data_IF_711067418719
#
_entry.id   IF_711067418719
#
_cell.length_a   1.000
_cell.length_b   1.000
_cell.length_c   1.000
_cell.angle_alpha   90.00
_cell.angle_beta   90.00
_cell.angle_gamma   90.00
#
_symmetry.space_group_name_H-M   'P 1'
#
loop_
_entity.id
_entity.type
_entity.pdbx_description
1 polymer ?
#
# COMPACT_ATOMS: atom_id res chain seq x y z
N UNK A 1 -40.94 -12.81 22.93
CA UNK A 1 -39.82 -13.47 21.91
C UNK A 1 -39.17 -12.97 21.73
N UNK A 2 -37.63 -12.22 22.07
CA UNK A 2 -36.46 -11.72 21.69
C UNK A 2 -35.85 -12.13 20.84
N UNK A 3 -35.74 -12.50 19.17
CA UNK A 3 -34.76 -12.93 18.49
C UNK A 3 -33.25 -11.88 18.55
N UNK A 4 -32.53 -12.71 19.01
CA UNK A 4 -31.18 -12.50 18.94
C UNK A 4 -30.47 -12.35 18.18
N UNK A 5 -30.42 -11.35 17.17
CA UNK A 5 -29.71 -10.67 15.83
C UNK A 5 -28.33 -9.68 16.42
N UNK A 6 -28.14 -9.38 17.63
CA UNK A 6 -27.03 -8.39 18.38
C UNK A 6 -25.86 -8.77 18.61
N UNK A 7 -25.33 -10.39 18.70
CA UNK A 7 -24.38 -10.40 19.19
C UNK A 7 -23.16 -10.87 18.22
N UNK A 8 -23.75 -10.43 16.82
CA UNK A 8 -22.43 -11.25 15.91
C UNK A 8 -21.32 -9.84 15.97
N UNK A 9 -21.54 -8.76 16.38
CA UNK A 9 -20.97 -7.68 16.04
C UNK A 9 -19.38 -7.45 16.66
N UNK A 10 -19.26 -8.17 18.10
CA UNK A 10 -18.36 -7.53 18.45
C UNK A 10 -16.99 -8.93 18.53
N UNK A 11 -16.79 -9.91 17.88
CA UNK A 11 -15.96 -10.36 18.14
C UNK A 11 -14.76 -10.74 17.08
N UNK A 12 -15.82 -9.71 15.66
CA UNK A 12 -14.83 -9.32 14.59
C UNK A 12 -13.81 -8.05 14.81
N UNK A 13 -13.86 -7.47 15.82
CA UNK A 13 -12.72 -6.17 15.69
C UNK A 13 -11.41 -6.77 16.00
N UNK A 14 -11.20 -8.36 16.21
CA UNK A 14 -10.02 -8.31 16.08
C UNK A 14 -9.52 -8.62 14.29
N UNK A 15 -10.54 -8.65 13.75
CA UNK A 15 -9.66 -8.72 12.12
C UNK A 15 -9.61 -7.88 11.56
N UNK A 16 -9.80 -6.48 11.87
CA UNK A 16 -10.06 -5.44 11.32
C UNK A 16 -8.44 -4.68 10.85
N UNK A 17 -7.09 -5.64 10.89
CA UNK A 17 -5.72 -4.65 10.08
C UNK A 17 -5.09 -5.74 9.32
N UNK A 18 -5.74 -7.31 9.36
CA UNK A 18 -4.38 -8.13 8.70
C UNK A 18 -4.96 -8.02 6.77
N UNK A 19 -4.13 -7.95 5.76
CA UNK A 19 -3.92 -8.28 4.39
C UNK A 19 -4.87 -9.74 4.51
N UNK A 20 -5.74 -9.61 3.53
CA UNK A 20 -6.46 -10.20 3.02
C UNK A 20 -5.40 -11.45 1.51
N UNK A 21 -6.02 -12.86 2.15
CA UNK A 21 -4.95 -13.88 1.43
C UNK A 21 -4.74 -13.55 0.14
N UNK A 22 -5.97 -13.40 -0.70
CA UNK A 22 -5.41 -12.58 -2.21
C UNK A 22 -4.09 -11.50 -2.14
N UNK A 23 -4.08 -10.60 -1.09
CA UNK A 23 -3.49 -9.68 -1.68
C UNK A 23 -1.54 -10.20 -0.65
N UNK A 24 -1.73 -10.80 0.10
CA UNK A 24 -0.50 -11.54 0.33
C UNK A 24 0.42 -12.49 -0.22
N UNK A 25 -0.81 -13.37 -1.29
CA UNK A 25 -1.11 -14.62 -1.77
C UNK A 25 -0.04 -13.66 -3.15
N UNK A 26 -0.47 -12.95 -3.40
CA UNK A 26 -0.14 -11.65 -5.20
C UNK A 26 1.74 -11.20 -4.60
N UNK A 27 1.31 -10.10 -3.45
CA UNK A 27 2.90 -9.51 -2.91
C UNK A 27 3.80 -11.25 -3.00
N UNK A 28 3.88 -12.19 -2.45
CA UNK A 28 4.42 -13.20 -2.01
C UNK A 28 4.79 -13.98 -3.51
N UNK A 29 3.93 -14.36 -4.37
CA UNK A 29 4.53 -14.45 -6.02
C UNK A 29 5.18 -13.48 -6.13
N UNK A 30 4.94 -12.27 -6.29
CA UNK A 30 5.55 -11.25 -7.10
C UNK A 30 7.20 -11.19 -6.74
N UNK A 31 7.28 -11.24 -5.38
CA UNK A 31 8.55 -11.31 -4.03
C UNK A 31 9.40 -12.19 -4.76
N UNK A 32 8.69 -13.78 -4.95
CA UNK A 32 9.25 -15.26 -5.29
C UNK A 32 9.66 -14.88 -6.38
N UNK A 33 9.00 -14.08 -7.71
CA UNK A 33 9.62 -14.84 -9.06
C UNK A 33 10.14 -13.40 -9.25
N UNK A 34 10.44 -12.12 -8.82
CA UNK A 34 11.05 -10.61 -9.00
C UNK A 34 12.56 -11.67 -8.57
N UNK A 35 13.13 -12.05 -7.68
CA UNK A 35 14.33 -12.62 -7.12
C UNK A 35 14.70 -14.02 -7.70
N UNK A 36 13.97 -14.43 -8.46
CA UNK A 36 14.64 -15.42 -9.28
C UNK A 36 15.30 -15.55 -10.73
N UNK A 37 16.37 -15.92 -10.51
CA UNK A 37 17.37 -15.72 -11.56
C UNK A 37 16.64 -15.81 -12.74
N UNK A 38 15.27 -16.53 -13.13
CA UNK A 38 14.59 -16.98 -14.46
C UNK A 38 13.57 -15.62 -14.37
N UNK A 39 13.46 -14.87 -13.08
CA UNK A 39 12.37 -13.97 -13.50
C UNK A 39 12.80 -12.72 -14.04
N UNK A 40 14.09 -12.03 -14.51
CA UNK A 40 14.78 -11.44 -15.22
C UNK A 40 12.98 -10.49 -16.02
N UNK A 41 13.02 -11.04 -16.73
CA UNK A 41 11.80 -10.78 -17.65
C UNK A 41 10.47 -10.30 -17.15
N UNK A 42 10.07 -11.16 -15.73
CA UNK A 42 9.14 -11.02 -15.41
C UNK A 42 8.73 -9.88 -14.63
N UNK A 43 9.82 -9.58 -13.69
CA UNK A 43 10.15 -7.93 -12.90
C UNK A 43 10.48 -6.57 -14.04
N UNK A 44 10.81 -7.20 -15.08
CA UNK A 44 10.81 -5.76 -16.28
C UNK A 44 9.45 -5.81 -16.87
N UNK A 45 8.79 -6.72 -17.16
CA UNK A 45 7.13 -6.03 -17.28
C UNK A 45 6.53 -6.00 -16.34
N UNK A 46 6.60 -5.77 -15.24
CA UNK A 46 6.14 -5.43 -13.84
C UNK A 46 6.49 -3.83 -13.57
N UNK A 47 8.09 -3.37 -13.63
CA UNK A 47 8.11 -1.95 -13.39
C UNK A 47 7.56 -1.30 -13.98
N UNK A 48 7.04 -1.69 -15.44
CA UNK A 48 6.26 -0.99 -16.45
C UNK A 48 4.93 -0.89 -16.59
N UNK A 49 4.36 -1.94 -15.28
CA UNK A 49 2.74 -1.65 -15.04
C UNK A 49 2.23 -0.48 -14.02
N UNK A 50 3.29 -0.17 -13.73
CA UNK A 50 2.72 1.56 -13.12
C UNK A 50 2.83 2.61 -14.37
N UNK A 51 2.85 2.53 -15.43
CA UNK A 51 2.81 3.54 -16.32
C UNK A 51 1.82 3.28 -17.60
N UNK A 52 0.45 3.80 -17.39
CA UNK A 52 -0.48 3.18 -18.55
C UNK A 52 -0.23 3.00 -19.69
N UNK A 53 0.67 4.00 -20.59
CA UNK A 53 0.63 3.71 -21.81
C UNK A 53 1.39 2.17 -22.09
N UNK A 54 1.86 1.66 -20.93
CA UNK A 54 2.96 0.42 -21.42
C UNK A 54 2.45 -0.91 -19.80
N UNK A 55 1.25 -0.82 -19.45
CA UNK A 55 0.64 -1.43 -18.52
C UNK A 55 0.68 -2.89 -19.44
N UNK A 56 -0.40 -2.57 -20.19
CA UNK A 56 -0.68 -3.87 -21.29
C UNK A 56 0.54 -4.90 -21.23
N UNK A 57 2.12 -5.06 -20.99
CA UNK A 57 2.84 -5.60 -21.16
C UNK A 57 3.00 -6.58 -19.98
N UNK A 58 2.03 -6.38 -18.96
CA UNK A 58 2.28 -7.05 -18.07
C UNK A 58 1.04 -7.61 -17.77
N UNK A 59 -0.01 -7.53 -18.28
CA UNK A 59 -1.97 -8.42 -18.13
C UNK A 59 -1.19 -9.62 -18.42
N UNK A 60 -0.40 -10.16 -18.68
CA UNK A 60 -0.11 -11.97 -18.45
C UNK A 60 -0.03 -12.16 -17.25
N UNK A 61 0.70 -11.03 -16.52
CA UNK A 61 1.00 -11.35 -14.32
C UNK A 61 -0.40 -10.70 -13.85
N UNK A 62 -1.09 -9.73 -14.48
CA UNK A 62 -2.14 -8.80 -13.65
C UNK A 62 -2.96 -9.70 -13.96
N UNK A 63 -3.68 -10.55 -15.35
CA UNK A 63 -4.78 -11.23 -15.40
C UNK A 63 -5.33 -12.48 -14.32
N UNK A 64 -4.37 -12.88 -12.83
CA UNK A 64 -4.26 -14.15 -12.45
C UNK A 64 -4.73 -13.33 -11.59
N UNK A 65 -4.83 -12.01 -11.10
CA UNK A 65 -5.09 -11.91 -10.01
C UNK A 65 -6.16 -10.50 -10.02
N UNK A 66 -6.29 -9.74 -10.77
CA UNK A 66 -7.21 -8.99 -10.93
C UNK A 66 -7.70 -8.93 -12.18
N UNK A 67 -9.57 -8.93 -12.22
CA UNK A 67 -9.85 -8.92 -13.68
C UNK A 67 -9.47 -7.15 -14.72
N UNK A 68 -9.19 -7.55 -15.29
CA UNK A 68 -8.04 -6.44 -16.66
C UNK A 68 -9.24 -5.32 -17.07
N UNK A 69 -10.76 -5.36 -16.46
CA UNK A 69 -11.87 -4.81 -17.14
C UNK A 69 -11.75 -3.57 -15.87
N UNK A 70 -11.54 -4.17 -14.76
CA UNK A 70 -11.48 -3.22 -13.20
C UNK A 70 -10.03 -2.41 -13.03
N UNK A 71 -10.43 -1.17 -13.97
CA UNK A 71 -9.31 0.06 -13.47
C UNK A 71 -8.60 0.24 -13.00
N UNK A 72 -9.69 0.70 -11.75
CA UNK A 72 -8.46 1.46 -10.74
C UNK A 72 -8.07 0.07 -9.57
N UNK A 73 -8.74 -1.33 -9.52
CA UNK A 73 -8.33 -2.70 -8.89
C UNK A 73 -6.86 -2.74 -9.58
N UNK A 74 -6.84 -2.65 -10.77
CA UNK A 74 -5.81 -2.87 -11.76
C UNK A 74 -4.19 -2.50 -11.63
N UNK A 75 -4.67 -1.05 -11.46
CA UNK A 75 -4.02 -0.09 -11.47
C UNK A 75 -3.11 -0.43 -9.51
N UNK A 76 -3.90 -0.30 -8.89
CA UNK A 76 -3.48 -1.31 -7.27
C UNK A 76 -2.38 -2.24 -7.23
N UNK A 77 -2.79 -3.22 -7.76
CA UNK A 77 -1.50 -4.47 -8.72
C UNK A 77 -0.78 -4.11 -9.38
N UNK A 78 -0.84 -3.25 -10.04
CA UNK A 78 0.34 -2.52 -11.29
C UNK A 78 1.42 -1.48 -9.98
N UNK A 79 0.44 -0.85 -9.01
CA UNK A 79 1.79 0.09 -8.51
C UNK A 79 2.23 -1.02 -7.19
N UNK A 80 1.36 -1.54 -7.29
CA UNK A 80 2.59 -2.53 -6.16
C UNK A 80 3.12 -3.82 -6.49
N UNK A 81 2.91 -4.62 -7.79
CA UNK A 81 3.55 -5.44 -8.45
C UNK A 81 4.95 -4.93 -8.82
N UNK A 82 5.08 -3.43 -9.34
CA UNK A 82 5.78 -2.40 -9.71
C UNK A 82 6.84 -1.85 -8.76
N UNK A 83 6.42 -2.15 -7.36
CA UNK A 83 6.83 -1.41 -6.15
C UNK A 83 7.79 -2.48 -6.27
N UNK A 84 7.81 -3.64 -5.89
CA UNK A 84 8.23 -4.93 -5.33
C UNK A 84 9.31 -5.10 -6.38
N UNK A 85 9.20 -5.02 -8.45
CA UNK A 85 9.71 -5.13 -8.94
C UNK A 85 11.06 -4.08 -8.84
N UNK A 86 10.85 -2.99 -8.43
CA UNK A 86 12.16 -2.15 -8.44
C UNK A 86 12.92 -2.18 -7.56
N UNK A 87 12.26 -2.89 -5.70
CA UNK A 87 13.08 -2.59 -4.85
C UNK A 87 13.36 -4.10 -4.40
N UNK A 88 12.73 -5.60 -5.07
CA UNK A 88 13.20 -6.38 -5.03
C UNK A 88 13.63 -6.77 -3.35
N UNK A 89 12.43 -6.86 -2.63
CA UNK A 89 12.80 -7.41 -0.93
C UNK A 89 12.69 -8.65 -1.03
N UNK A 90 13.44 -9.34 -0.06
CA UNK A 90 13.69 -10.48 0.07
C UNK A 90 12.39 -11.36 1.27
N UNK A 91 11.38 -10.12 1.87
CA UNK A 91 10.15 -10.93 1.89
C UNK A 91 9.26 -9.25 2.18
N UNK A 92 7.83 -9.16 2.48
CA UNK A 92 7.18 -7.66 2.27
C UNK A 92 7.25 -7.20 3.74
N UNK A 93 7.47 -5.94 3.35
CA UNK A 93 7.92 -4.84 4.25
C UNK A 93 6.63 -5.19 5.83
N UNK A 94 7.22 -4.30 6.83
CA UNK A 94 6.58 -4.04 8.06
C UNK A 94 6.03 -2.50 7.76
N UNK A 95 6.18 -1.23 7.18
CA UNK A 95 5.56 -0.46 7.64
C UNK A 95 4.60 -0.08 7.01
N UNK A 96 3.80 0.47 7.43
CA UNK A 96 2.56 1.21 7.29
C UNK A 96 3.16 2.81 6.37
N UNK A 97 2.43 3.73 5.42
CA UNK A 97 2.47 4.68 4.91
C UNK A 97 2.72 5.62 6.04
N UNK A 98 1.99 5.82 6.93
CA UNK A 98 2.06 6.87 8.16
C UNK A 98 3.58 6.63 8.32
N UNK A 99 3.95 5.34 9.28
CA UNK A 99 5.12 5.42 9.88
C UNK A 99 6.16 5.19 8.75
N UNK A 100 6.15 5.12 7.62
CA UNK A 100 7.14 4.91 6.63
C UNK A 100 7.70 6.46 6.22
N UNK A 101 6.13 8.13 6.05
CA UNK A 101 6.35 9.00 6.06
C UNK A 101 7.57 9.64 7.30
N UNK A 102 6.60 8.90 8.12
CA UNK A 102 7.38 9.29 9.68
C UNK A 102 8.93 9.25 9.70
N UNK A 103 9.32 8.22 9.29
CA UNK A 103 10.51 7.45 9.10
C UNK A 103 11.54 8.29 7.88
N UNK A 104 11.30 8.54 7.19
CA UNK A 104 11.86 9.74 6.08
C UNK A 104 12.16 10.60 6.61
N UNK A 105 11.01 11.22 7.56
CA UNK A 105 11.39 12.63 7.91
C UNK A 105 12.25 12.25 8.84
N UNK A 106 12.61 11.26 10.55
CA UNK A 106 13.36 11.05 10.96
C UNK A 106 14.73 10.68 10.61
N UNK A 107 14.84 10.19 8.79
CA UNK A 107 16.14 10.02 8.02
C UNK A 107 16.94 11.25 7.68
N UNK A 108 16.00 12.35 7.68
CA UNK A 108 16.73 13.78 7.43
C UNK A 108 17.99 14.37 8.69
N UNK A 109 18.71 15.17 7.99
CA UNK A 109 19.90 15.42 8.62
C UNK A 109 19.14 17.01 9.19
N UNK A 110 18.65 17.54 8.96
CA UNK A 110 18.08 18.56 9.91
C UNK A 110 16.49 18.48 10.02
N UNK A 111 16.30 17.66 11.23
CA UNK A 111 15.57 17.11 11.92
C UNK A 111 14.55 18.40 12.59
N UNK A 112 13.56 19.40 10.82
CA UNK A 112 12.88 20.17 11.54
C UNK A 112 11.57 19.73 12.18
N UNK A 113 10.47 20.84 12.32
CA UNK A 113 9.57 20.61 12.96
C UNK A 113 8.53 19.92 12.10
N UNK A 114 7.87 17.63 12.55
CA UNK A 114 7.44 16.91 11.98
C UNK A 114 6.20 17.43 10.61
N UNK A 115 5.11 18.12 11.72
CA UNK A 115 4.03 18.94 11.37
C UNK A 115 4.36 19.66 9.77
N UNK A 116 5.74 20.20 9.91
CA UNK A 116 5.65 21.15 8.50
C UNK A 116 6.54 20.74 7.76
N UNK A 117 7.17 19.02 7.84
CA UNK A 117 7.79 18.51 7.29
C UNK A 117 6.97 18.59 5.43
N UNK A 118 7.79 17.88 4.34
CA UNK A 118 7.61 17.35 3.07
C UNK A 118 6.73 15.89 3.67
N UNK A 119 7.12 14.99 4.50
CA UNK A 119 6.11 13.82 5.06
C UNK A 119 4.89 14.69 5.05
N UNK A 120 4.14 15.09 6.19
CA UNK A 120 3.18 15.52 6.89
C UNK A 120 2.70 16.28 5.82
N UNK A 121 2.97 16.49 4.66
CA UNK A 121 2.92 17.23 3.65
C UNK A 121 1.75 16.45 2.78
N UNK A 122 2.87 15.60 1.96
CA UNK A 122 2.40 14.31 1.61
C UNK A 122 1.59 13.32 2.16
N UNK A 123 0.92 13.42 3.40
CA UNK A 123 0.16 12.56 4.22
C UNK A 123 -0.69 13.75 4.45
N UNK A 124 -0.82 14.84 4.57
CA UNK A 124 -2.00 15.28 4.46
C UNK A 124 -3.09 15.19 3.12
N UNK A 125 -2.32 14.84 2.29
CA UNK A 125 -2.95 15.18 0.87
C UNK A 125 -3.81 13.71 0.51
N UNK A 126 -2.95 12.63 1.02
CA UNK A 126 -3.19 11.49 0.97
C UNK A 126 -4.83 11.18 1.77
N UNK A 127 -4.90 11.78 2.92
CA UNK A 127 -6.03 11.99 3.76
C UNK A 127 -7.18 12.91 3.37
N UNK A 128 -6.74 13.83 2.16
CA UNK A 128 -7.76 14.25 2.10
C UNK A 128 -8.35 13.65 1.03
N UNK A 129 -8.28 12.61 0.48
CA UNK A 129 -8.80 11.50 -0.92
C UNK A 129 -10.04 11.24 -0.53
N UNK A 130 -10.73 11.31 -1.37
CA UNK A 130 -12.11 10.55 -1.45
C UNK A 130 -12.44 9.68 -1.66
N UNK A 131 -11.79 9.18 -2.94
CA UNK A 131 -11.76 8.09 -3.90
C UNK A 131 -10.54 7.08 -4.21
N UNK A 132 -10.81 6.25 -5.00
CA UNK A 132 -9.17 5.20 -5.17
C UNK A 132 -8.62 5.77 -6.21
N UNK A 133 -9.11 6.46 -6.66
CA UNK A 133 -8.78 6.93 -8.28
C UNK A 133 -7.66 8.10 -7.90
N UNK A 134 -8.75 9.54 -7.54
CA UNK A 134 -7.49 10.22 -6.18
C UNK A 134 -6.36 9.94 -5.33
N UNK A 135 -6.83 8.79 -4.82
CA UNK A 135 -5.72 8.01 -3.92
C UNK A 135 -4.41 7.81 -5.01
N UNK A 136 -4.68 6.72 -5.78
CA UNK A 136 -3.31 6.05 -6.33
C UNK A 136 -2.91 7.79 -7.15
N UNK A 137 -3.35 8.54 -7.58
CA UNK A 137 -2.55 9.76 -8.18
C UNK A 137 -1.62 10.43 -7.09
N UNK A 138 -2.14 10.73 -5.97
CA UNK A 138 -1.14 10.87 -4.73
C UNK A 138 -0.14 9.87 -4.34
N UNK A 139 -0.41 7.73 -4.20
CA UNK A 139 -0.06 7.18 -3.85
C UNK A 139 1.34 6.69 -4.68
N UNK A 140 1.26 6.84 -5.79
CA UNK A 140 2.40 6.86 -6.85
C UNK A 140 3.28 7.53 -6.33
N UNK A 141 3.74 8.73 -6.46
CA UNK A 141 4.51 9.13 -6.35
C UNK A 141 5.20 8.90 -5.12
N UNK A 142 4.10 9.23 -3.60
CA UNK A 142 4.61 8.62 -2.58
C UNK A 142 5.27 7.36 -2.28
N UNK A 143 4.70 6.26 -2.76
CA UNK A 143 6.09 5.56 -2.51
C UNK A 143 6.88 5.07 -3.43
N UNK A 144 7.22 5.52 -4.40
CA UNK A 144 8.80 5.95 -4.79
C UNK A 144 9.26 6.97 -3.84
N UNK A 145 9.09 7.68 -3.23
CA UNK A 145 9.69 8.72 -2.34
C UNK A 145 9.97 7.75 -1.40
N UNK A 146 9.05 7.01 -0.20
CA UNK A 146 9.31 6.18 0.19
C UNK A 146 10.33 5.08 -0.28
N UNK A 147 10.36 4.62 -1.34
CA UNK A 147 11.40 3.52 -1.57
C UNK A 147 13.04 3.66 -1.84
N UNK A 148 12.89 5.26 -2.47
CA UNK A 148 14.01 6.13 -2.60
C UNK A 148 14.73 6.66 -1.11
N UNK A 149 14.13 6.32 -0.02
CA UNK A 149 14.64 6.64 1.36
C UNK A 149 14.85 5.22 1.84
N UNK A 150 15.20 3.86 1.14
CA UNK A 150 15.08 2.68 1.42
C UNK A 150 14.40 1.90 2.53
N UNK A 151 13.57 2.62 2.60
CA UNK A 151 12.28 2.08 3.29
C UNK A 151 11.02 0.84 2.64
N UNK A 152 11.06 0.15 3.53
CA UNK A 152 10.03 -1.29 3.37
C UNK A 152 8.81 -1.01 3.61
N UNK A 153 7.58 -1.03 3.04
CA UNK A 153 6.18 -0.58 2.77
C UNK A 153 5.75 -2.57 3.14
N UNK A 154 4.80 -2.28 3.77
CA UNK A 154 4.22 -3.51 4.02
C UNK A 154 2.89 -3.09 2.75
N UNK A 155 3.41 -4.47 1.81
CA UNK A 155 2.71 -4.08 0.31
C UNK A 155 1.31 -4.57 0.19
N UNK A 156 1.22 -5.99 1.04
CA UNK A 156 0.15 -6.90 0.81
C UNK A 156 -0.90 -5.94 1.93
N UNK A 157 -0.49 -5.21 2.46
CA UNK A 157 -1.41 -4.38 3.49
C UNK A 157 -1.97 -2.90 2.29
N UNK A 158 -1.33 -2.41 2.49
CA UNK A 158 -1.49 -1.26 1.36
C UNK A 158 -2.15 -1.77 0.16
N UNK A 159 -2.06 -2.39 -0.29
CA UNK A 159 -2.90 -3.29 -1.25
C UNK A 159 -4.57 -3.85 -1.30
N UNK A 160 -4.28 -4.01 -0.05
CA UNK A 160 -6.00 -3.68 0.80
C UNK A 160 -6.69 -2.30 0.74
N UNK A 161 -5.59 -1.82 1.63
CA UNK A 161 -6.05 -0.61 2.05
C UNK A 161 -6.51 0.40 1.03
N UNK A 162 -5.86 0.34 -0.47
CA UNK A 162 -5.90 0.85 -1.72
C UNK A 162 -7.51 0.20 -2.01
N UNK A 163 -7.60 -1.50 -2.00
CA UNK A 163 -8.99 -1.73 -2.92
C UNK A 163 -9.87 -1.59 -1.87
N UNK A 164 -9.73 -1.47 -1.25
CA UNK A 164 -11.26 -0.91 -0.10
C UNK A 164 -11.62 0.33 0.21
N UNK A 165 -10.66 1.33 -0.41
CA UNK A 165 -10.80 2.41 -0.46
C UNK A 165 -12.21 3.03 -0.97
N UNK A 166 -12.67 2.77 -1.83
CA UNK A 166 -14.05 3.64 -2.44
C UNK A 166 -15.15 2.81 -0.82
N UNK A 167 -15.12 2.02 -0.51
CA UNK A 167 -15.82 2.13 1.12
C UNK A 167 -15.66 2.90 1.87
N UNK A 168 -16.85 4.06 2.35
CA UNK A 168 -16.54 4.68 3.33
C UNK A 168 -15.60 4.26 4.71
N UNK A 169 -16.33 3.09 5.39
CA UNK A 169 -15.98 2.67 6.61
C UNK A 169 -14.70 2.49 6.46
N UNK A 170 -14.40 1.67 5.29
CA UNK A 170 -13.00 1.11 5.30
C UNK A 170 -12.35 2.47 4.77
N UNK A 171 -12.66 3.40 4.17
CA UNK A 171 -11.82 4.25 3.87
C UNK A 171 -11.52 5.51 5.46
N UNK A 172 -12.28 5.99 5.77
CA UNK A 172 -12.04 6.43 7.04
C UNK A 172 -11.56 5.78 8.37
N UNK A 173 -11.36 4.53 8.49
CA UNK A 173 -10.61 3.19 8.70
C UNK A 173 -8.99 3.40 8.26
N UNK A 174 -8.81 3.47 7.02
CA UNK A 174 -7.62 3.90 6.54
C UNK A 174 -6.47 4.45 6.70
N UNK A 175 -8.02 5.86 6.65
CA UNK A 175 -6.92 7.02 6.77
C UNK A 175 -6.70 7.26 8.34
N UNK A 176 -7.22 7.32 9.00
CA UNK A 176 -7.17 7.41 10.72
C UNK A 176 -6.11 6.61 11.08
N UNK A 177 -5.41 5.29 10.43
CA UNK A 177 -4.59 4.78 11.19
C UNK A 177 -3.04 4.76 9.97
N UNK A 178 -3.69 5.56 9.10
CA UNK A 178 -2.31 6.29 8.50
C UNK A 178 -1.62 7.56 9.37
N UNK A 179 -2.49 8.24 9.88
CA UNK A 179 -2.49 9.61 10.61
C UNK A 179 -2.13 8.91 12.05
N UNK A 180 -2.73 8.14 12.32
CA UNK A 180 -2.32 7.36 14.15
C UNK A 180 -0.48 6.74 13.46
N UNK A 181 -0.77 6.60 12.76
CA UNK A 181 0.66 5.57 12.83
C UNK A 181 1.90 7.01 12.51
N UNK A 182 1.79 7.84 11.59
CA UNK A 182 2.82 8.79 11.25
C UNK A 182 2.86 9.75 12.63
N UNK A 183 1.96 9.94 13.70
CA UNK A 183 1.73 10.96 14.53
C UNK A 183 2.16 10.34 16.07
N UNK A 184 2.26 9.04 15.55
CA UNK A 184 2.09 8.65 16.96
C UNK A 184 3.91 8.64 17.31
N UNK A 185 4.23 9.27 18.08
CA UNK A 185 5.52 9.23 19.21
C UNK A 185 5.53 7.96 19.64
N UNK A 186 7.10 7.33 19.62
CA UNK A 186 7.31 6.43 19.71
C UNK A 186 7.39 6.40 21.52
N UNK A 187 6.80 6.35 22.42
CA UNK A 187 6.90 6.02 23.65
C UNK A 187 8.71 5.36 24.18
N UNK A 188 9.14 5.89 24.52
CA UNK A 188 10.50 5.16 24.30
C UNK A 188 10.11 4.27 25.60
N UNK A 189 10.43 3.00 25.07
CA UNK A 189 10.00 1.91 26.57
C UNK A 189 11.78 1.16 25.93
#
# INVERSE_FOLDING_TARGET
>A
MRHTFETISLKNQRRCNLPTDRSVNFVNHVIKEVNDDRGKGFGAKLRKADNENTEYQSWEILSRWVNLEWESDRKAFALIGASIARVKPVADGKLSIGEALRMVHLKDKDIGDLEKSSSALRLRRILACKEKDELMDILKPVVRYVESSGLLLQQARLLDEILWFNNDESRERTRAKWARDFFRKKEES
#
